data_IF_701814916772
#
_entry.id   IF_701814916772
#
_cell.length_a   1.000
_cell.length_b   1.000
_cell.length_c   1.000
_cell.angle_alpha   90.00
_cell.angle_beta   90.00
_cell.angle_gamma   90.00
#
_symmetry.space_group_name_H-M   'P 1'
#
loop_
_entity.id
_entity.type
_entity.pdbx_description
1 polymer ?
#
# COMPACT_ATOMS: atom_id res chain seq x y z
N UNK A 1 -11.38 -19.24 -74.02
CA UNK A 1 -11.55 -19.89 -72.35
C UNK A 1 -10.37 -19.36 -71.10
N UNK A 2 -10.51 -18.12 -70.47
CA UNK A 2 -10.40 -17.82 -69.45
C UNK A 2 -10.60 -18.57 -68.77
N UNK A 3 -9.08 -19.26 -67.56
CA UNK A 3 -9.35 -20.02 -66.64
C UNK A 3 -9.10 -18.69 -65.48
N UNK A 4 -9.54 -18.68 -64.34
CA UNK A 4 -9.45 -17.58 -63.37
C UNK A 4 -8.75 -18.42 -62.51
N UNK A 5 -7.61 -17.50 -62.47
CA UNK A 5 -6.93 -17.31 -61.39
C UNK A 5 -7.70 -16.83 -59.79
N UNK A 6 -7.66 -17.61 -58.95
CA UNK A 6 -8.16 -17.45 -57.61
C UNK A 6 -7.00 -17.27 -56.51
N UNK A 7 -7.09 -15.56 -56.14
CA UNK A 7 -5.85 -15.44 -55.32
C UNK A 7 -6.17 -16.54 -53.97
N UNK A 8 -5.22 -16.66 -53.49
CA UNK A 8 -5.48 -17.26 -52.39
C UNK A 8 -5.26 -16.55 -51.24
N UNK A 9 -6.29 -16.22 -50.04
CA UNK A 9 -6.13 -16.00 -49.00
C UNK A 9 -5.14 -15.63 -47.94
N UNK A 10 -3.71 -14.68 -47.83
CA UNK A 10 -3.06 -14.52 -47.05
C UNK A 10 -3.35 -14.84 -45.98
N UNK A 11 -1.96 -16.26 -45.45
CA UNK A 11 -2.00 -16.36 -44.19
C UNK A 11 -1.17 -15.41 -43.57
N UNK A 12 -2.09 -14.21 -43.01
CA UNK A 12 -1.37 -13.32 -42.14
C UNK A 12 -1.79 -12.40 -41.56
N UNK A 13 -2.39 -12.63 -39.82
CA UNK A 13 -2.29 -12.34 -38.73
C UNK A 13 -2.88 -12.58 -37.70
N UNK A 14 -1.88 -13.50 -37.04
CA UNK A 14 -2.37 -14.36 -35.92
C UNK A 14 -0.99 -14.16 -34.45
N UNK A 15 -0.30 -13.80 -35.04
CA UNK A 15 1.00 -13.17 -34.37
C UNK A 15 0.65 -11.57 -33.76
N UNK A 16 0.20 -10.77 -34.66
CA UNK A 16 -0.17 -9.13 -34.22
C UNK A 16 -0.56 -9.02 -32.83
N UNK A 17 -1.80 -9.62 -32.87
CA UNK A 17 -2.50 -9.60 -31.73
C UNK A 17 -2.10 -9.45 -30.08
N UNK A 18 -1.05 -10.89 -30.13
CA UNK A 18 -0.42 -11.43 -29.01
C UNK A 18 0.77 -10.59 -28.69
N UNK A 19 1.93 -10.15 -29.35
CA UNK A 19 2.61 -8.89 -29.24
C UNK A 19 2.09 -7.63 -28.95
N UNK A 20 1.29 -6.83 -29.59
CA UNK A 20 0.65 -5.56 -29.21
C UNK A 20 -0.03 -5.63 -27.94
N UNK A 21 -0.84 -6.96 -26.99
CA UNK A 21 -1.06 -7.15 -25.90
C UNK A 21 -0.25 -7.78 -24.64
N UNK A 22 1.12 -7.67 -25.07
CA UNK A 22 2.35 -7.61 -24.38
C UNK A 22 3.05 -6.34 -24.05
N UNK A 23 2.88 -5.31 -25.29
CA UNK A 23 3.55 -4.23 -25.11
C UNK A 23 2.73 -3.18 -24.49
N UNK A 24 0.92 -3.69 -24.68
CA UNK A 24 0.27 -2.78 -24.03
C UNK A 24 0.39 -3.20 -22.38
N UNK A 25 0.59 -4.45 -22.31
CA UNK A 25 0.78 -4.53 -20.83
C UNK A 25 2.00 -3.90 -20.39
N UNK A 26 3.20 -4.07 -21.08
CA UNK A 26 4.59 -3.33 -20.36
C UNK A 26 4.51 -2.11 -20.38
N UNK A 27 3.62 -1.30 -21.33
CA UNK A 27 3.41 0.29 -21.32
C UNK A 27 2.59 0.53 -20.20
N UNK A 28 1.78 0.06 -19.74
CA UNK A 28 0.85 0.18 -18.27
C UNK A 28 1.75 0.08 -17.41
N UNK A 29 2.57 -1.32 -17.10
CA UNK A 29 3.32 -0.97 -16.03
C UNK A 29 4.41 0.04 -16.24
N UNK A 30 4.80 0.49 -16.61
CA UNK A 30 6.08 1.35 -17.09
C UNK A 30 5.19 2.42 -16.55
N UNK A 31 4.14 3.03 -17.32
CA UNK A 31 3.19 4.02 -16.60
C UNK A 31 3.19 4.46 -15.39
N UNK A 32 2.29 2.94 -14.93
CA UNK A 32 2.37 2.69 -13.33
C UNK A 32 3.97 3.10 -12.26
N UNK A 33 4.88 2.86 -12.99
CA UNK A 33 6.27 2.60 -12.31
C UNK A 33 6.14 4.33 -12.50
N UNK A 34 6.61 4.96 -13.71
CA UNK A 34 6.96 5.97 -13.59
C UNK A 34 5.59 7.24 -12.36
N UNK A 35 4.31 7.03 -12.36
CA UNK A 35 3.99 7.96 -11.48
C UNK A 35 4.21 7.18 -9.81
N UNK A 36 4.37 6.13 -9.84
CA UNK A 36 5.13 5.71 -8.28
C UNK A 36 6.64 6.12 -8.04
N UNK A 37 7.59 6.24 -9.02
CA UNK A 37 8.86 7.41 -8.96
C UNK A 37 8.34 8.59 -8.84
N UNK A 38 7.57 9.64 -9.51
CA UNK A 38 7.40 10.75 -9.18
C UNK A 38 6.61 11.19 -7.98
N UNK A 39 5.97 9.83 -7.15
CA UNK A 39 5.13 9.93 -5.46
C UNK A 39 6.75 9.83 -5.03
N UNK A 40 7.14 9.01 -5.07
CA UNK A 40 8.47 8.77 -4.07
C UNK A 40 9.35 9.75 -4.32
N UNK A 41 9.84 10.26 -5.35
CA UNK A 41 10.75 11.43 -5.58
C UNK A 41 10.33 12.97 -4.77
N UNK A 42 8.91 13.01 -4.68
CA UNK A 42 8.44 14.43 -4.05
C UNK A 42 8.14 14.09 -2.42
N UNK A 43 8.00 12.44 -2.24
CA UNK A 43 8.04 12.30 -0.85
C UNK A 43 9.62 12.34 -0.40
N UNK A 44 10.01 11.92 -1.19
CA UNK A 44 11.95 12.06 -0.78
C UNK A 44 12.09 13.67 -0.59
N UNK A 45 11.82 14.36 -1.03
CA UNK A 45 12.40 15.81 -1.48
C UNK A 45 10.86 16.49 0.40
N UNK A 46 10.21 16.19 0.31
CA UNK A 46 9.43 16.71 1.20
C UNK A 46 10.12 16.18 2.31
N UNK A 47 10.57 15.24 3.07
CA UNK A 47 11.65 14.35 4.00
C UNK A 47 12.85 15.28 4.17
N UNK A 48 13.19 15.66 2.99
CA UNK A 48 14.91 16.09 2.97
C UNK A 48 14.72 17.83 3.69
N UNK A 49 13.72 18.39 2.88
CA UNK A 49 13.08 19.84 3.61
C UNK A 49 12.79 19.72 5.05
N UNK A 50 11.91 18.91 5.35
CA UNK A 50 11.86 18.90 6.91
C UNK A 50 12.55 18.61 8.14
N UNK A 51 13.89 17.64 7.52
CA UNK A 51 15.19 17.37 8.21
C UNK A 51 16.07 18.27 8.11
N UNK A 52 15.84 19.47 7.17
CA UNK A 52 17.04 20.43 6.92
C UNK A 52 17.78 21.08 7.99
N UNK A 53 17.62 21.00 9.20
CA UNK A 53 17.86 21.68 10.31
C UNK A 53 19.17 20.56 11.32
N UNK A 54 18.94 19.38 10.85
CA UNK A 54 19.32 18.60 11.56
C UNK A 54 20.27 18.14 10.81
N UNK A 55 21.73 18.10 11.49
CA UNK A 55 23.07 18.01 10.93
C UNK A 55 23.40 16.53 11.33
N UNK A 56 24.11 15.81 9.97
CA UNK A 56 24.48 14.60 9.99
C UNK A 56 26.00 14.92 10.20
N UNK A 57 26.95 14.12 11.41
CA UNK A 57 28.42 14.61 11.81
C UNK A 57 28.97 13.85 9.99
N UNK A 58 30.13 14.69 9.93
CA UNK A 58 31.01 13.91 8.64
C UNK A 58 29.96 13.84 7.32
N UNK A 59 28.96 13.80 7.04
CA UNK A 59 27.95 13.59 5.73
C UNK A 59 28.02 15.52 4.96
N UNK A 60 28.04 15.34 4.18
CA UNK A 60 27.46 16.81 3.22
C UNK A 60 25.74 16.74 3.28
N UNK A 61 25.07 17.71 2.97
CA UNK A 61 23.96 17.17 2.48
C UNK A 61 23.43 16.96 0.87
N UNK A 62 22.94 16.19 0.95
CA UNK A 62 22.80 16.24 -0.80
C UNK A 62 21.93 16.79 -1.72
N UNK A 63 21.92 16.83 -2.48
CA UNK A 63 20.91 17.52 -3.40
C UNK A 63 20.23 16.90 -4.10
N UNK A 64 19.11 16.45 -4.17
CA UNK A 64 17.94 15.11 -4.30
C UNK A 64 18.05 15.70 -6.33
N UNK A 65 18.89 13.91 -6.61
CA UNK A 65 18.76 14.04 -7.76
C UNK A 65 18.13 12.66 -8.48
N UNK A 66 17.69 11.87 -9.50
CA UNK A 66 17.37 10.83 -9.79
C UNK A 66 17.79 9.53 -9.07
N UNK A 67 19.01 9.98 -9.75
CA UNK A 67 19.95 9.18 -9.21
C UNK A 67 20.52 8.79 -7.62
N UNK A 68 20.45 9.69 -6.85
CA UNK A 68 20.74 10.08 -5.78
C UNK A 68 19.23 9.72 -4.51
N UNK A 69 18.58 9.42 -5.20
CA UNK A 69 17.37 8.99 -4.28
C UNK A 69 17.31 8.39 -3.44
N UNK A 70 17.95 7.23 -3.24
CA UNK A 70 17.87 6.10 -2.19
C UNK A 70 19.53 6.77 -1.40
N UNK A 71 20.06 7.42 -1.73
CA UNK A 71 21.16 8.28 -0.56
C UNK A 71 20.48 8.92 0.12
N UNK A 72 19.62 9.83 -0.39
CA UNK A 72 18.99 10.90 -0.04
C UNK A 72 18.15 10.67 1.84
N UNK A 73 17.43 9.83 1.15
CA UNK A 73 16.36 8.81 2.10
C UNK A 73 17.16 7.94 3.25
N UNK A 74 18.25 7.43 2.77
CA UNK A 74 19.24 7.38 3.98
C UNK A 74 19.46 8.11 4.86
N UNK A 75 19.98 9.53 4.40
CA UNK A 75 20.04 10.13 5.44
C UNK A 75 19.16 10.74 5.91
N UNK A 76 18.03 11.10 5.46
CA UNK A 76 16.80 11.06 5.90
C UNK A 76 16.60 10.07 7.34
N UNK A 77 16.72 9.48 7.21
CA UNK A 77 16.80 8.13 7.80
C UNK A 77 17.46 8.34 8.96
N UNK A 78 18.78 8.62 8.99
CA UNK A 78 19.86 8.97 9.61
C UNK A 78 19.55 10.45 10.37
N UNK A 79 18.84 11.22 9.76
CA UNK A 79 18.80 12.34 10.60
C UNK A 79 17.55 12.43 11.74
N UNK A 80 16.22 11.43 11.35
CA UNK A 80 15.24 10.71 11.86
C UNK A 80 15.42 10.25 13.48
N UNK A 81 16.34 9.40 13.39
CA UNK A 81 17.29 8.15 14.78
C UNK A 81 17.94 9.38 15.53
N UNK A 82 18.32 10.45 15.31
CA UNK A 82 18.81 11.58 15.88
C UNK A 82 17.78 12.38 16.56
N UNK A 83 17.14 13.01 15.54
CA UNK A 83 15.38 13.47 16.50
C UNK A 83 14.77 12.70 17.49
N UNK A 84 14.80 11.22 17.04
CA UNK A 84 13.65 10.32 18.14
C UNK A 84 14.85 10.58 19.28
N UNK A 85 16.03 10.17 19.39
CA UNK A 85 16.97 10.35 20.60
C UNK A 85 16.67 11.55 21.41
N UNK A 86 16.82 12.55 20.47
CA UNK A 86 16.61 13.93 21.25
C UNK A 86 15.15 13.84 22.06
N UNK A 87 14.26 13.69 21.44
CA UNK A 87 12.59 13.12 21.86
C UNK A 87 13.23 12.20 23.03
N UNK A 88 13.35 11.25 22.88
CA UNK A 88 13.46 10.35 23.97
C UNK A 88 14.31 10.70 25.59
N UNK A 89 15.30 11.64 24.88
CA UNK A 89 16.46 12.06 25.90
C UNK A 89 15.25 13.41 26.86
N UNK A 90 14.28 13.71 26.38
CA UNK A 90 13.80 15.43 26.46
C UNK A 90 13.00 14.62 27.38
N UNK A 91 12.30 13.37 27.08
CA UNK A 91 11.17 12.64 27.89
C UNK A 91 11.66 12.31 29.30
N UNK A 92 12.73 11.67 28.96
CA UNK A 92 13.26 11.27 30.00
C UNK A 92 13.82 12.51 31.03
N UNK A 93 13.98 12.88 30.50
CA UNK A 93 14.61 14.27 31.61
C UNK A 93 13.35 15.21 32.30
N UNK A 94 12.29 15.30 31.20
CA UNK A 94 11.07 16.19 31.89
C UNK A 94 10.06 15.11 33.10
N UNK A 95 10.37 13.51 32.76
CA UNK A 95 9.81 12.69 34.01
C UNK A 95 11.17 12.38 34.79
N UNK A 96 12.25 13.01 34.65
CA UNK A 96 13.25 13.05 35.87
C UNK A 96 12.83 14.31 36.96
N UNK A 97 12.87 15.26 36.10
CA UNK A 97 12.23 16.37 36.57
C UNK A 97 10.46 16.91 37.65
N UNK A 98 9.98 16.25 36.62
CA UNK A 98 8.74 15.91 37.59
C UNK A 98 8.97 14.78 39.09
N UNK A 99 9.54 13.81 39.09
CA UNK A 99 9.88 12.81 39.92
C UNK A 99 10.54 13.66 40.83
N UNK A 100 11.68 14.28 40.61
CA UNK A 100 11.96 15.55 41.47
C UNK A 100 11.81 16.49 42.23
N UNK A 101 10.86 16.79 41.58
CA UNK A 101 9.62 17.83 41.78
C UNK A 101 8.64 17.33 42.74
N UNK A 102 8.28 16.22 43.09
CA UNK A 102 7.56 15.40 43.64
C UNK A 102 8.53 14.86 44.75
N UNK A 103 9.67 15.04 44.76
CA UNK A 103 10.28 14.47 45.65
C UNK A 103 10.83 15.63 46.90
N UNK A 104 11.01 16.49 46.42
CA UNK A 104 11.19 18.05 46.81
C UNK A 104 9.94 18.18 47.30
N UNK A 105 9.08 18.30 47.36
CA UNK A 105 7.69 18.37 48.05
C UNK A 105 7.36 17.85 48.84
N UNK A 106 8.24 16.81 49.27
CA UNK A 106 7.39 15.81 50.06
C UNK A 106 8.47 15.61 51.93
N UNK A 107 9.09 16.37 51.50
CA UNK A 107 10.11 16.33 52.76
C UNK A 107 9.46 16.89 53.51
N UNK A 108 8.25 17.60 53.69
CA UNK A 108 7.67 18.02 55.18
C UNK A 108 6.22 17.02 55.88
N UNK A 109 5.78 15.69 55.18
CA UNK A 109 5.46 14.85 55.83
C UNK A 109 5.83 13.41 56.81
N UNK A 110 5.17 13.34 57.80
CA UNK A 110 5.87 12.42 58.89
C UNK A 110 5.86 11.14 58.45
N UNK A 111 7.25 10.45 59.39
CA UNK A 111 7.67 9.33 59.11
C UNK A 111 6.82 8.28 59.23
N UNK A 112 5.70 8.02 59.38
CA UNK A 112 5.17 6.63 59.63
C UNK A 112 4.24 6.08 57.95
N UNK A 113 4.61 4.50 58.30
CA UNK A 113 4.65 4.40 57.10
C UNK A 113 2.71 4.13 56.65
N UNK A 114 2.36 4.42 55.33
CA UNK A 114 0.51 4.03 54.98
C UNK A 114 0.81 2.39 55.20
N UNK A 115 -0.26 1.99 56.44
CA UNK A 115 -0.79 0.29 56.02
C UNK A 115 -1.18 -0.03 54.42
N UNK A 116 -0.70 -0.61 53.49
CA UNK A 116 -1.17 -1.08 52.15
C UNK A 116 -1.60 -2.16 52.42
N UNK A 117 -3.26 -1.86 52.03
CA UNK A 117 -3.71 -3.36 51.31
C UNK A 117 -2.99 -3.24 49.90
N UNK A 118 -2.65 -5.35 49.83
CA UNK A 118 -2.43 -5.72 48.56
C UNK A 118 -3.33 -5.49 47.76
N UNK A 119 -3.66 -4.77 46.63
CA UNK A 119 -4.32 -4.87 45.23
C UNK A 119 -3.60 -5.51 44.28
N UNK A 120 -3.51 -6.84 43.80
CA UNK A 120 -2.75 -6.77 42.65
C UNK A 120 -3.62 -7.11 41.19
N UNK A 121 -3.03 -6.04 40.18
CA UNK A 121 -3.61 -5.91 39.10
C UNK A 121 -2.74 -6.73 37.74
N UNK A 122 -4.24 -7.48 37.09
CA UNK A 122 -3.54 -8.10 35.99
C UNK A 122 -3.59 -7.51 34.60
N UNK A 123 -2.39 -8.10 34.30
CA UNK A 123 -2.22 -7.09 32.84
C UNK A 123 -3.10 -7.63 31.98
N UNK A 124 -3.62 -6.71 30.85
CA UNK A 124 -4.67 -7.35 29.94
C UNK A 124 -3.33 -7.57 28.30
N UNK A 125 -2.28 -8.26 28.05
CA UNK A 125 -1.57 -8.65 26.89
C UNK A 125 -2.75 -8.83 25.89
N UNK A 126 -2.89 -7.60 25.03
CA UNK A 126 -3.49 -8.02 24.30
C UNK A 126 -2.91 -7.18 22.53
N UNK A 127 -2.03 -8.37 22.10
CA UNK A 127 -1.43 -8.40 21.04
C UNK A 127 -2.33 -8.07 19.97
N UNK A 128 -2.69 -7.01 19.39
CA UNK A 128 -2.68 -6.79 18.12
C UNK A 128 -1.75 -7.03 17.32
N UNK A 129 -1.57 -7.80 16.42
CA UNK A 129 -0.94 -8.27 15.42
C UNK A 129 -1.69 -7.25 14.46
N UNK A 130 -0.04 -6.64 13.07
CA UNK A 130 -0.24 -5.82 12.27
C UNK A 130 -0.95 -6.69 11.15
N UNK A 131 -1.54 -6.34 10.19
CA UNK A 131 -2.06 -6.87 8.95
C UNK A 131 -0.37 -7.65 8.40
N UNK A 132 -0.76 -8.34 7.76
CA UNK A 132 0.16 -9.28 6.95
C UNK A 132 0.43 -8.40 5.46
N UNK A 133 1.66 -8.40 4.81
CA UNK A 133 1.68 -7.86 3.92
C UNK A 133 1.11 -8.72 2.96
N UNK A 134 0.49 -10.05 2.95
CA UNK A 134 0.02 -10.48 1.42
C UNK A 134 -1.44 -9.74 1.74
N UNK A 135 -2.39 -9.30 2.66
CA UNK A 135 -3.26 -8.44 2.74
C UNK A 135 -3.36 -7.53 1.41
N UNK A 136 -2.23 -6.94 1.82
CA UNK A 136 -1.89 -5.42 0.86
C UNK A 136 -1.98 -6.11 -0.66
N UNK A 137 -1.00 -7.04 -1.00
CA UNK A 137 -1.02 -7.21 -2.36
C UNK A 137 -2.13 -7.52 -3.15
N UNK A 138 -3.30 -8.73 -2.10
CA UNK A 138 -4.95 -8.58 -3.16
C UNK A 138 -5.50 -7.55 -3.08
N UNK A 139 -5.62 -6.94 -2.21
CA UNK A 139 -6.52 -5.49 -2.79
C UNK A 139 -6.43 -4.45 -4.18
N UNK A 140 -4.91 -4.66 -4.59
CA UNK A 140 -4.34 -3.50 -5.28
C UNK A 140 -4.32 -4.37 -6.72
N UNK A 141 -4.64 -6.14 -6.57
CA UNK A 141 -4.38 -7.00 -7.99
C UNK A 141 -5.89 -6.81 -8.34
N UNK A 142 -7.12 -6.22 -7.71
CA UNK A 142 -8.21 -6.11 -8.50
C UNK A 142 -8.02 -6.00 -10.18
N UNK A 143 -8.25 -6.98 -10.78
CA UNK A 143 -8.12 -7.33 -12.24
C UNK A 143 -8.93 -6.56 -12.89
N UNK A 144 -8.49 -5.53 -13.32
CA UNK A 144 -9.66 -4.72 -14.00
C UNK A 144 -9.82 -5.60 -15.37
N UNK A 145 -11.26 -6.70 -15.14
CA UNK A 145 -11.68 -7.49 -16.53
C UNK A 145 -12.17 -6.82 -17.43
N UNK A 146 -11.09 -6.94 -18.37
CA UNK A 146 -11.61 -6.79 -19.76
C UNK A 146 -12.58 -6.55 -20.45
N UNK A 147 -13.38 -5.21 -20.93
CA UNK A 147 -14.80 -5.29 -21.08
C UNK A 147 -15.19 -5.81 -22.11
N UNK A 148 -14.66 -6.81 -22.73
CA UNK A 148 -15.07 -7.53 -23.55
C UNK A 148 -15.00 -8.71 -22.66
N UNK A 149 -14.27 -9.16 -21.81
CA UNK A 149 -14.60 -10.58 -20.52
C UNK A 149 -16.09 -10.01 -20.09
N UNK A 150 -16.07 -8.56 -19.35
CA UNK A 150 -17.72 -9.09 -18.80
C UNK A 150 -18.76 -8.72 -19.83
N UNK A 151 -18.68 -8.46 -20.75
CA UNK A 151 -19.46 -8.60 -21.62
C UNK A 151 -20.33 -9.65 -22.23
N UNK A 152 -18.81 -10.55 -22.03
CA UNK A 152 -19.20 -12.26 -22.59
C UNK A 152 -19.48 -13.07 -21.20
N UNK A 153 -19.03 -12.87 -20.22
CA UNK A 153 -19.92 -13.27 -19.14
C UNK A 153 -21.54 -12.43 -19.01
N UNK A 154 -21.18 -11.59 -19.08
CA UNK A 154 -23.29 -11.09 -18.39
C UNK A 154 -23.76 -11.25 -19.68
N UNK A 155 -23.38 -11.76 -20.83
CA UNK A 155 -24.52 -12.14 -22.14
C UNK A 155 -24.46 -13.71 -22.01
N UNK A 156 -23.77 -14.58 -21.29
CA UNK A 156 -23.77 -15.88 -21.19
C UNK A 156 -24.72 -15.87 -19.29
N UNK A 157 -24.74 -15.02 -18.56
CA UNK A 157 -25.92 -14.91 -17.65
C UNK A 157 -27.17 -14.87 -18.41
N UNK A 158 -27.04 -13.68 -18.97
CA UNK A 158 -28.61 -13.29 -19.76
C UNK A 158 -29.08 -14.45 -20.79
N UNK A 159 -28.60 -15.69 -21.18
CA UNK A 159 -28.51 -16.78 -22.26
C UNK A 159 -28.65 -17.60 -20.93
N UNK A 160 -28.13 -17.75 -19.74
CA UNK A 160 -28.97 -19.01 -19.08
C UNK A 160 -30.66 -18.11 -18.19
N UNK A 161 -30.79 -17.21 -17.78
CA UNK A 161 -31.92 -16.46 -17.90
C UNK A 161 -32.94 -16.73 -19.31
N UNK A 162 -32.54 -16.69 -19.72
CA UNK A 162 -33.72 -16.48 -21.34
C UNK A 162 -33.87 -18.17 -21.66
N UNK A 163 -33.09 -18.91 -21.08
CA UNK A 163 -33.01 -20.41 -21.67
C UNK A 163 -34.20 -21.12 -20.36
N UNK A 164 -33.82 -20.40 -19.02
CA UNK A 164 -34.70 -21.12 -18.36
C UNK A 164 -36.21 -20.14 -17.95
N UNK A 165 -36.75 -19.04 -18.87
CA UNK A 165 -38.07 -18.55 -18.95
C UNK A 165 -38.80 -19.06 -19.78
N UNK A 166 -37.93 -19.74 -21.13
CA UNK A 166 -38.42 -20.65 -22.10
C UNK A 166 -39.08 -21.72 -21.30
N UNK A 167 -38.15 -22.69 -20.69
CA UNK A 167 -38.34 -24.04 -20.26
C UNK A 167 -40.19 -23.94 -19.33
N UNK A 168 -40.21 -22.89 -19.10
CA UNK A 168 -41.42 -22.51 -17.72
C UNK A 168 -42.28 -22.31 -18.83
N UNK A 169 -42.23 -21.55 -19.90
CA UNK A 169 -43.65 -21.21 -20.96
C UNK A 169 -44.01 -22.26 -21.52
N UNK A 170 -43.63 -23.39 -22.10
CA UNK A 170 -43.87 -24.79 -22.53
C UNK A 170 -44.70 -25.59 -21.75
N UNK A 171 -44.19 -25.88 -20.43
CA UNK A 171 -45.32 -26.00 -19.64
C UNK A 171 -46.77 -25.76 -19.31
N UNK A 172 -46.58 -24.52 -19.00
CA UNK A 172 -48.05 -23.70 -19.09
C UNK A 172 -48.44 -24.05 -20.53
N UNK A 173 -48.21 -24.16 -21.61
CA UNK A 173 -49.62 -24.70 -22.96
C UNK A 173 -49.74 -26.17 -23.13
N UNK A 174 -49.72 -27.14 -22.17
CA UNK A 174 -49.98 -28.60 -22.54
C UNK A 174 -50.87 -29.12 -21.01
N UNK A 175 -51.54 -27.61 -20.75
CA UNK A 175 -52.17 -27.81 -19.41
C UNK A 175 -53.77 -26.86 -19.73
N UNK A 176 -54.34 -27.22 -20.96
CA UNK A 176 -55.58 -26.55 -21.11
C UNK A 176 -56.00 -27.72 -22.45
#
# INVERSE_FOLDING_TARGET
YAAGSEPQPAAGQAGDGSERNKLERQRHKHERLARVMIAVKAGVQHLSERLEGVKLEGQAPHVLTDDNMVEVLQQCEAKMRIVLEAIRQEEEALVRDMGEAALTKSHELPTEPPIVNNCRVRDADGGEEAPSEEEFEEEMEDEVVERDAIKKQSGAILDKLNKKSRKGSKKKKAAD
#
